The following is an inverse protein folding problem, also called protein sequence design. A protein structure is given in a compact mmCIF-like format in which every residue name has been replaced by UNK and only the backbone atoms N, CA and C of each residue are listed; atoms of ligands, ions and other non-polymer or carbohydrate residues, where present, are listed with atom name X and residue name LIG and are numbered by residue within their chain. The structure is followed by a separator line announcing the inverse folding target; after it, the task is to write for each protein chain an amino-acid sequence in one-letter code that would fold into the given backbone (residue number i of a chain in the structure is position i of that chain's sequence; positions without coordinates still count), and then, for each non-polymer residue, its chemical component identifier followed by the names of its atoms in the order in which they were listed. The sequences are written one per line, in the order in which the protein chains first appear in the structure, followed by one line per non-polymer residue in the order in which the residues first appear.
data_IF_457556788736
#
_entry.id   IF_457556788736
#
_cell.length_a   1.000
_cell.length_b   1.000
_cell.length_c   1.000
_cell.angle_alpha   90.00
_cell.angle_beta   90.00
_cell.angle_gamma   90.00
#
_symmetry.space_group_name_H-M   'P 1'
#
loop_
_entity.id
_entity.type
_entity.pdbx_description
1 polymer ?
#
# COMPACT_ATOMS: atom_id res chain seq x y z
N UNK A 1 -5.78 -85.49 -11.00
CA UNK A 1 -4.00 -85.12 -10.53
C UNK A 1 -3.57 -84.83 -11.73
N UNK A 2 -3.00 -83.17 -11.83
CA UNK A 2 -1.67 -82.15 -12.78
C UNK A 2 -2.66 -81.37 -13.09
N UNK A 3 -2.23 -79.96 -13.26
CA UNK A 3 -2.03 -79.37 -13.92
C UNK A 3 -1.97 -78.85 -15.15
N UNK A 4 -2.70 -77.76 -16.26
CA UNK A 4 -1.85 -76.84 -17.03
C UNK A 4 -2.68 -75.71 -17.25
N UNK A 5 -1.67 -74.99 -16.56
CA UNK A 5 -2.43 -73.22 -17.07
C UNK A 5 -2.17 -72.58 -18.74
N UNK A 6 -2.57 -71.68 -19.27
CA UNK A 6 -2.71 -71.41 -20.43
C UNK A 6 -3.13 -69.62 -20.27
N UNK A 7 -3.59 -68.84 -20.07
CA UNK A 7 -2.92 -67.36 -20.10
C UNK A 7 -4.08 -66.13 -20.65
N UNK A 8 -4.89 -66.29 -20.20
CA UNK A 8 -6.35 -64.78 -20.94
C UNK A 8 -5.46 -63.63 -20.38
N UNK A 9 -5.19 -63.12 -22.12
CA UNK A 9 -4.93 -61.45 -22.22
C UNK A 9 -6.00 -61.03 -21.60
N UNK A 10 -5.98 -60.22 -20.46
CA UNK A 10 -6.89 -58.57 -20.79
C UNK A 10 -6.54 -57.50 -21.11
N UNK A 11 -7.37 -57.28 -21.92
CA UNK A 11 -7.24 -56.27 -22.71
C UNK A 11 -8.15 -54.83 -21.90
N UNK A 12 -7.13 -54.00 -21.59
CA UNK A 12 -8.33 -52.60 -20.35
C UNK A 12 -9.03 -51.98 -20.95
N UNK A 13 -10.65 -52.17 -21.26
CA UNK A 13 -10.96 -50.39 -21.78
C UNK A 13 -10.75 -49.35 -21.06
N UNK A 14 -9.85 -48.84 -22.52
CA UNK A 14 -9.92 -46.83 -21.81
C UNK A 14 -11.09 -46.45 -22.10
N UNK A 15 -11.80 -46.04 -20.92
CA UNK A 15 -12.72 -44.87 -20.99
C UNK A 15 -12.58 -43.65 -20.77
N UNK A 16 -12.73 -43.11 -21.43
CA UNK A 16 -12.80 -41.04 -21.76
C UNK A 16 -13.46 -40.85 -20.84
N UNK A 17 -12.85 -39.95 -19.80
CA UNK A 17 -14.06 -39.21 -19.24
C UNK A 17 -13.62 -37.82 -19.15
N UNK A 18 -14.33 -36.57 -20.39
CA UNK A 18 -14.03 -35.97 -20.34
C UNK A 18 -15.06 -34.89 -19.25
N UNK A 19 -14.56 -34.72 -17.86
CA UNK A 19 -15.93 -34.36 -17.03
C UNK A 19 -14.72 -32.75 -16.90
N UNK A 20 -15.42 -30.91 -17.20
CA UNK A 20 -14.98 -30.38 -16.19
C UNK A 20 -15.39 -30.19 -15.29
N UNK A 21 -14.90 -28.88 -14.65
CA UNK A 21 -15.27 -28.44 -13.29
C UNK A 21 -14.34 -28.97 -12.32
N UNK A 22 -13.20 -27.69 -12.09
CA UNK A 22 -11.79 -27.83 -11.15
C UNK A 22 -11.70 -26.69 -10.52
N UNK A 23 -12.32 -25.78 -10.53
CA UNK A 23 -12.01 -24.77 -9.55
C UNK A 23 -11.67 -25.25 -7.92
N UNK A 24 -10.06 -25.18 -7.92
CA UNK A 24 -9.98 -25.27 -6.46
C UNK A 24 -10.03 -24.17 -5.81
N UNK A 25 -11.02 -24.17 -5.08
CA UNK A 25 -11.74 -23.75 -4.11
C UNK A 25 -10.68 -24.02 -3.05
N UNK A 26 -9.40 -23.79 -3.47
CA UNK A 26 -8.59 -23.73 -1.75
C UNK A 26 -9.80 -23.24 -0.59
N UNK A 27 -10.14 -24.27 0.19
CA UNK A 27 -10.74 -23.55 1.03
C UNK A 27 -9.99 -23.63 2.01
N UNK A 28 -9.03 -22.80 2.09
CA UNK A 28 -8.39 -22.06 3.09
C UNK A 28 -8.76 -21.79 4.17
N UNK A 29 -8.66 -23.36 5.19
CA UNK A 29 -8.17 -23.14 6.85
C UNK A 29 -8.08 -21.93 6.95
N UNK A 30 -8.52 -20.96 7.63
CA UNK A 30 -8.75 -19.81 8.13
C UNK A 30 -7.91 -19.26 9.01
N UNK A 31 -6.20 -19.61 8.91
CA UNK A 31 -5.35 -18.93 9.54
C UNK A 31 -5.36 -17.47 9.61
N UNK A 32 -5.91 -16.62 10.98
CA UNK A 32 -5.78 -15.61 10.74
C UNK A 32 -4.23 -15.09 10.37
N UNK A 33 -4.75 -14.03 9.00
CA UNK A 33 -3.67 -13.59 8.42
C UNK A 33 -3.60 -11.88 9.39
N UNK A 34 -2.37 -11.66 9.62
CA UNK A 34 -2.34 -10.41 10.27
C UNK A 34 -1.41 -9.28 9.40
N UNK A 35 -2.31 -7.74 9.11
CA UNK A 35 -1.39 -6.74 9.02
C UNK A 35 -1.36 -6.00 10.18
N UNK A 36 0.08 -5.46 10.36
CA UNK A 36 0.23 -4.01 10.83
C UNK A 36 -0.07 -2.75 10.29
N UNK A 37 -0.75 -2.26 11.33
CA UNK A 37 -0.80 -0.51 11.59
C UNK A 37 -0.26 -0.36 12.92
N UNK A 38 0.15 1.29 12.47
CA UNK A 38 1.39 1.69 13.57
C UNK A 38 -0.15 2.53 14.32
N UNK A 39 0.17 3.02 15.61
CA UNK A 39 -0.09 4.07 16.58
C UNK A 39 0.40 5.02 16.92
N UNK A 40 -0.17 6.53 16.44
CA UNK A 40 0.34 7.60 17.01
C UNK A 40 2.00 8.24 15.78
N UNK A 41 2.03 7.72 15.01
CA UNK A 41 3.36 7.46 14.16
C UNK A 41 4.28 7.52 14.94
N UNK A 42 4.15 5.97 15.79
CA UNK A 42 4.98 5.64 16.64
C UNK A 42 5.66 4.05 15.90
N UNK A 43 6.47 3.65 16.68
CA UNK A 43 6.69 2.02 16.22
C UNK A 43 5.86 1.02 16.94
N UNK A 44 4.78 1.76 17.84
CA UNK A 44 3.69 1.02 18.52
C UNK A 44 2.90 0.08 17.54
N UNK A 45 3.17 -1.46 16.81
CA UNK A 45 2.44 -2.01 15.69
C UNK A 45 1.37 -2.56 16.49
N UNK A 46 0.13 -1.88 15.69
CA UNK A 46 -0.73 -3.03 16.65
C UNK A 46 -1.54 -4.22 15.58
N UNK A 47 -1.70 -5.16 15.86
CA UNK A 47 -1.27 -6.36 15.02
C UNK A 47 -2.95 -6.25 14.41
N UNK A 48 -3.29 -6.35 13.16
CA UNK A 48 -4.79 -6.53 12.72
C UNK A 48 -4.86 -7.95 11.78
N UNK A 49 -6.23 -8.30 11.83
CA UNK A 49 -6.79 -9.51 11.48
C UNK A 49 -7.42 -9.20 9.90
N UNK A 50 -7.15 -9.60 8.76
CA UNK A 50 -7.47 -9.59 7.98
C UNK A 50 -7.60 -10.80 6.84
N UNK A 51 -9.41 -10.78 6.09
CA UNK A 51 -9.75 -12.01 5.34
C UNK A 51 -9.53 -12.07 4.04
N UNK A 52 -8.86 -10.92 3.22
CA UNK A 52 -7.94 -11.17 2.20
C UNK A 52 -6.86 -10.21 2.23
N UNK A 53 -6.00 -10.16 1.31
CA UNK A 53 -4.66 -9.66 0.86
C UNK A 53 -4.56 -9.15 -0.24
N UNK A 54 -4.01 -8.37 -1.14
CA UNK A 54 -3.62 -8.15 -2.44
C UNK A 54 -2.40 -7.57 -2.17
N UNK A 55 -1.81 -7.70 -3.03
CA UNK A 55 -0.46 -7.14 -3.52
C UNK A 55 -0.36 -6.58 -5.01
N UNK A 56 0.11 -5.15 -5.18
CA UNK A 56 0.55 -4.65 -6.48
C UNK A 56 1.72 -3.62 -6.44
N UNK A 57 2.28 -4.31 -7.34
CA UNK A 57 4.12 -3.91 -7.47
C UNK A 57 4.26 -2.37 -8.12
N UNK A 58 4.13 -1.54 -7.80
CA UNK A 58 4.61 -0.34 -8.31
C UNK A 58 6.19 -0.18 -9.12
N UNK A 59 6.70 -0.32 -8.44
CA UNK A 59 8.48 0.23 -8.38
C UNK A 59 8.70 1.66 -9.08
N UNK A 60 8.06 2.54 -8.78
CA UNK A 60 8.51 4.01 -9.85
C UNK A 60 9.13 4.86 -8.87
N UNK A 61 9.70 5.57 -9.62
CA UNK A 61 10.52 6.22 -8.98
C UNK A 61 10.28 8.17 -9.23
N UNK A 62 9.57 8.70 -8.52
CA UNK A 62 9.49 10.22 -8.78
C UNK A 62 10.83 11.24 -8.88
N UNK A 63 10.95 11.90 -9.25
CA UNK A 63 12.10 13.00 -8.79
C UNK A 63 11.70 14.61 -8.72
N UNK A 64 11.93 15.22 -7.38
CA UNK A 64 11.58 16.73 -7.63
C UNK A 64 12.67 17.32 -7.82
N UNK A 65 12.99 18.57 -7.95
CA UNK A 65 14.04 20.00 -8.07
C UNK A 65 15.20 19.18 -8.13
N UNK A 66 15.57 17.86 -8.77
CA UNK A 66 16.16 16.68 -9.13
C UNK A 66 16.99 15.88 -8.27
N UNK A 67 16.85 16.09 -7.37
CA UNK A 67 17.80 15.68 -5.81
C UNK A 67 16.72 14.77 -4.89
N UNK A 68 15.85 15.19 -4.90
CA UNK A 68 14.62 14.80 -4.08
C UNK A 68 14.15 13.57 -4.69
N UNK A 69 13.80 12.74 -4.09
CA UNK A 69 12.94 11.27 -4.90
C UNK A 69 12.25 10.81 -3.85
N UNK A 70 11.33 9.91 -4.47
CA UNK A 70 10.43 9.11 -3.71
C UNK A 70 10.17 7.49 -4.98
N UNK A 71 10.57 6.65 -4.07
CA UNK A 71 10.21 5.64 -4.65
C UNK A 71 9.21 4.69 -4.58
N UNK A 72 8.09 4.33 -4.92
CA UNK A 72 6.84 3.74 -4.30
C UNK A 72 7.37 2.08 -4.82
N UNK A 73 7.33 1.20 -3.86
CA UNK A 73 7.53 -0.36 -4.03
C UNK A 73 6.20 -1.00 -4.43
N UNK A 74 5.37 -0.58 -3.49
CA UNK A 74 4.00 -1.63 -3.46
C UNK A 74 2.78 -0.68 -2.83
N UNK A 75 2.22 -1.35 -3.37
CA UNK A 75 0.13 -0.99 -2.39
C UNK A 75 0.22 -2.78 -2.10
N UNK A 76 -0.55 -2.51 -1.24
CA UNK A 76 -1.28 -3.31 -0.58
C UNK A 76 -2.79 -3.48 -0.40
N UNK A 77 -3.75 -3.94 -0.56
CA UNK A 77 -5.25 -3.84 -0.49
C UNK A 77 -5.39 -4.96 0.88
N UNK A 78 -5.92 -4.45 2.17
CA UNK A 78 -6.60 -5.70 2.82
C UNK A 78 -7.91 -5.43 3.34
N UNK A 79 -8.45 -6.64 3.08
CA UNK A 79 -9.93 -6.72 3.36
C UNK A 79 -10.13 -6.99 5.37
N UNK A 80 -10.91 -6.20 5.97
CA UNK A 80 -10.81 -6.75 7.27
C UNK A 80 -12.30 -6.86 7.84
N UNK A 81 -12.36 -7.97 8.41
CA UNK A 81 -14.31 -7.99 9.30
C UNK A 81 -14.74 -6.98 9.86
N UNK A 82 -15.60 -6.47 10.31
CA UNK A 82 -16.18 -5.30 10.91
C UNK A 82 -15.81 -5.80 12.66
N UNK A 83 -15.76 -6.93 13.07
CA UNK A 83 -15.04 -7.07 14.12
C UNK A 83 -13.81 -7.03 14.46
N UNK A 84 -13.00 -6.60 14.06
CA UNK A 84 -11.84 -6.11 14.14
C UNK A 84 -11.63 -4.43 13.34
N UNK A 85 -12.13 -4.08 12.43
CA UNK A 85 -11.90 -2.34 12.54
C UNK A 85 -13.28 -1.92 11.78
N UNK A 86 -13.24 -1.29 12.09
CA UNK A 86 -15.08 -0.43 11.58
C UNK A 86 -14.33 -0.13 10.09
N UNK A 87 -13.01 0.00 9.26
CA UNK A 87 -12.94 0.24 8.50
C UNK A 87 -12.53 -1.41 7.80
N UNK A 88 -13.66 -1.67 6.48
CA UNK A 88 -13.56 -3.02 5.98
C UNK A 88 -12.46 -3.11 5.02
N UNK A 89 -11.92 -2.03 4.49
CA UNK A 89 -10.22 -2.13 3.66
C UNK A 89 -9.79 -0.96 3.99
N UNK A 90 -8.28 -1.91 3.76
CA UNK A 90 -7.18 -0.69 4.33
C UNK A 90 -6.12 -0.61 3.24
N UNK A 91 -6.29 0.45 2.83
CA UNK A 91 -4.55 0.62 1.52
C UNK A 91 -3.41 0.75 2.41
N UNK A 92 -2.46 -0.09 2.26
CA UNK A 92 -0.90 0.10 2.45
C UNK A 92 0.00 0.58 1.49
N UNK A 93 0.54 1.67 1.41
CA UNK A 93 1.45 2.35 0.11
C UNK A 93 2.70 2.03 0.63
N UNK A 94 3.87 1.53 0.22
CA UNK A 94 5.51 1.30 1.21
C UNK A 94 6.18 1.73 0.23
N UNK A 95 7.28 2.58 0.11
CA UNK A 95 8.36 3.17 -0.08
C UNK A 95 9.68 3.41 0.33
N UNK A 96 10.19 3.82 -0.27
CA UNK A 96 11.60 4.96 0.41
C UNK A 96 11.93 6.47 -0.30
N UNK A 97 11.95 7.31 0.47
CA UNK A 97 12.43 8.54 0.28
C UNK A 97 13.53 8.85 0.42
N UNK A 98 13.93 9.60 -0.42
CA UNK A 98 15.72 9.87 -0.95
C UNK A 98 16.04 11.34 -0.65
N UNK A 99 16.79 12.08 0.33
CA UNK A 99 17.18 12.86 -0.22
C UNK A 99 18.21 13.63 -0.68
N UNK A 100 18.97 13.98 -1.89
CA UNK A 100 20.21 13.28 -2.42
C UNK A 100 20.60 15.25 -2.78
N UNK A 101 20.28 15.72 -2.20
CA UNK A 101 20.81 17.40 -2.08
C UNK A 101 22.15 17.48 -0.62
N UNK A 102 22.86 18.54 -1.06
CA UNK A 102 23.84 19.14 -0.30
C UNK A 102 23.22 19.44 0.56
N UNK A 103 22.13 20.41 0.47
CA UNK A 103 21.20 21.66 1.46
C UNK A 103 20.01 21.18 1.41
N UNK A 104 19.18 21.49 2.64
CA UNK A 104 17.68 21.70 2.60
C UNK A 104 16.74 20.12 3.36
N UNK A 105 15.28 20.02 3.05
CA UNK A 105 14.84 19.10 3.68
C UNK A 105 13.84 18.60 2.73
N UNK A 106 13.28 17.67 3.21
CA UNK A 106 12.25 16.99 2.43
C UNK A 106 11.05 16.08 3.21
N UNK A 107 10.05 16.23 3.58
CA UNK A 107 9.27 15.89 4.13
C UNK A 107 7.52 15.49 3.24
N UNK A 108 6.78 14.59 4.03
CA UNK A 108 5.06 14.51 3.44
C UNK A 108 4.91 15.83 3.70
N UNK A 109 3.52 16.24 3.24
CA UNK A 109 2.90 17.51 3.04
C UNK A 109 2.13 18.03 1.69
N UNK A 110 1.15 19.25 2.09
CA UNK A 110 0.73 20.05 1.06
C UNK A 110 0.85 21.20 1.49
N UNK A 111 0.95 22.18 0.88
CA UNK A 111 1.07 23.56 1.19
C UNK A 111 -0.64 24.00 1.00
N UNK A 112 -1.08 24.20 2.40
CA UNK A 112 -2.44 25.16 2.33
C UNK A 112 -2.39 26.54 2.61
N UNK A 113 -3.95 27.10 1.51
CA UNK A 113 -3.52 28.31 1.55
C UNK A 113 -3.89 29.23 3.13
N UNK A 114 -3.94 28.07 3.86
CA UNK A 114 -4.81 28.91 5.36
C UNK A 114 -4.14 28.37 6.62
N UNK A 115 -3.35 26.89 6.39
CA UNK A 115 -2.90 26.35 7.97
C UNK A 115 -1.27 26.63 7.49
N UNK A 116 -0.57 26.90 5.91
CA UNK A 116 0.95 26.05 5.94
C UNK A 116 0.83 24.55 5.47
N UNK A 117 2.12 24.04 6.22
CA UNK A 117 1.99 22.44 5.68
C UNK A 117 0.91 21.58 6.09
N UNK A 118 -0.11 20.99 5.39
CA UNK A 118 -1.37 20.39 5.95
C UNK A 118 -0.40 18.80 5.49
N UNK A 119 -0.70 17.94 6.67
CA UNK A 119 -1.08 16.42 6.70
C UNK A 119 -1.73 15.35 6.18
N UNK A 120 -2.86 15.97 6.57
CA UNK A 120 -4.26 15.15 5.90
C UNK A 120 -4.43 15.05 4.53
N UNK A 121 -3.72 15.07 3.73
CA UNK A 121 -3.67 14.86 2.08
C UNK A 121 -2.01 14.59 1.29
N UNK A 122 -1.77 13.91 2.24
CA UNK A 122 -0.04 13.26 2.20
C UNK A 122 -0.31 12.27 1.09
N UNK A 123 -1.36 11.32 1.42
CA UNK A 123 -1.55 10.09 0.14
C UNK A 123 -3.10 10.10 -0.30
N UNK A 124 -3.33 10.18 -1.73
CA UNK A 124 -4.94 9.84 -1.78
C UNK A 124 -4.63 8.60 -3.01
N UNK A 125 -5.58 7.68 -2.98
CA UNK A 125 -5.83 6.66 -3.79
C UNK A 125 -7.60 7.07 -4.16
N UNK A 126 -7.48 6.99 -5.49
CA UNK A 126 -8.97 6.52 -6.36
C UNK A 126 -9.08 6.64 -7.80
N UNK A 127 -10.24 5.86 -8.09
CA UNK A 127 -10.50 5.39 -8.80
C UNK A 127 -10.36 6.72 -10.43
N UNK A 128 -9.46 6.33 -11.44
CA UNK A 128 -9.55 7.36 -12.57
C UNK A 128 -10.94 7.27 -13.10
N UNK A 129 -11.81 6.27 -13.21
CA UNK A 129 -13.07 6.54 -13.65
C UNK A 129 -13.62 7.87 -12.70
N UNK A 130 -14.73 8.68 -13.09
CA UNK A 130 -15.32 10.21 -12.12
C UNK A 130 -16.05 9.16 -11.19
N UNK A 131 -16.54 8.38 -11.29
CA UNK A 131 -17.61 7.75 -10.20
C UNK A 131 -16.20 6.95 -9.17
N UNK A 132 -16.43 8.40 -7.98
CA UNK A 132 -16.24 8.31 -6.80
C UNK A 132 -16.40 6.80 -5.84
N UNK A 133 -16.29 5.91 -5.90
CA UNK A 133 -16.94 4.63 -5.37
C UNK A 133 -16.10 4.25 -4.08
N UNK A 134 -15.11 5.69 -3.87
CA UNK A 134 -14.14 4.47 -2.82
C UNK A 134 -12.99 5.43 -2.22
N UNK A 135 -13.59 6.89 -1.34
CA UNK A 135 -12.76 7.54 -0.52
C UNK A 135 -11.86 6.87 0.23
N UNK A 136 -10.81 6.63 0.02
CA UNK A 136 -9.68 5.97 1.11
C UNK A 136 -9.40 7.46 1.44
N UNK A 137 -9.68 7.20 3.06
CA UNK A 137 -8.68 8.31 4.01
C UNK A 137 -7.45 8.35 4.31
N UNK A 138 -6.84 9.43 4.29
CA UNK A 138 -5.61 8.97 4.82
C UNK A 138 -5.40 9.08 6.36
N UNK A 139 -4.58 8.56 6.84
CA UNK A 139 -4.27 8.28 8.56
C UNK A 139 -3.06 8.65 8.65
N UNK A 140 -2.33 9.95 8.86
CA UNK A 140 -1.24 10.10 9.63
C UNK A 140 -1.08 9.39 10.84
N UNK A 141 -2.03 9.60 11.60
CA UNK A 141 -1.34 8.86 13.11
C UNK A 141 -1.38 7.24 12.90
N UNK A 142 -1.60 6.78 11.58
CA UNK A 142 -1.31 5.13 11.70
C UNK A 142 -0.66 4.81 10.80
N UNK A 143 -0.03 5.73 10.00
CA UNK A 143 1.42 5.82 8.92
C UNK A 143 2.18 5.82 9.80
N UNK A 144 3.75 5.17 9.01
CA UNK A 144 5.16 5.24 9.55
C UNK A 144 5.70 6.21 8.29
N UNK A 145 6.71 7.25 9.10
CA UNK A 145 7.99 7.56 8.15
C UNK A 145 8.43 7.96 9.68
N UNK A 146 9.35 8.06 10.25
CA UNK A 146 10.44 8.15 11.33
C UNK A 146 10.81 10.33 11.28
N UNK A 147 11.06 10.28 10.23
CA UNK A 147 11.14 11.23 9.83
C UNK A 147 10.52 12.82 9.31
N UNK A 148 9.81 12.04 8.23
CA UNK A 148 9.09 12.72 7.14
C UNK A 148 7.90 13.15 7.66
N UNK A 149 7.39 12.53 8.48
CA UNK A 149 5.80 12.83 9.33
C UNK A 149 5.73 13.64 10.75
N UNK A 150 6.81 13.77 11.63
CA UNK A 150 7.19 14.19 13.17
C UNK A 150 6.57 15.93 13.20
N UNK A 151 5.79 15.68 13.87
CA UNK A 151 5.24 16.96 13.53
C UNK A 151 6.05 18.53 14.47
N UNK A 152 5.54 19.69 14.01
CA UNK A 152 5.77 20.93 14.72
C UNK A 152 5.81 20.47 16.18
N UNK A 153 7.01 21.05 16.77
CA UNK A 153 6.83 21.13 18.40
C UNK A 153 7.00 22.89 18.40
N UNK A 154 5.93 23.93 19.27
CA UNK A 154 6.27 25.10 19.53
C UNK A 154 5.98 26.12 18.08
N UNK A 155 5.76 25.29 17.17
CA UNK A 155 5.35 26.32 16.08
C UNK A 155 6.66 26.06 15.27
N UNK A 156 7.52 24.94 15.34
CA UNK A 156 8.42 24.84 14.26
C UNK A 156 8.33 23.53 14.00
N UNK A 157 8.17 23.32 12.56
CA UNK A 157 8.97 21.88 11.86
C UNK A 157 9.91 21.43 12.22
N UNK A 158 10.12 20.20 13.26
CA UNK A 158 11.74 19.97 13.56
C UNK A 158 12.15 18.77 13.11
N UNK A 159 11.40 18.49 12.40
CA UNK A 159 11.79 16.80 11.98
C UNK A 159 11.18 16.23 10.17
N UNK A 160 12.76 16.59 9.87
CA UNK A 160 12.64 16.14 8.51
C UNK A 160 13.34 14.99 7.58
N UNK A 161 13.66 14.65 6.66
CA UNK A 161 15.19 13.99 5.89
C UNK A 161 16.13 15.12 4.99
N UNK A 162 16.65 15.32 6.30
CA UNK A 162 17.83 15.97 6.10
C UNK A 162 18.78 15.54 4.78
N UNK A 163 19.79 16.31 4.30
CA UNK A 163 20.35 16.46 3.47
C UNK A 163 21.04 14.62 3.55
N UNK A 164 21.24 13.95 2.28
CA UNK A 164 22.07 12.53 2.00
C UNK A 164 20.91 11.84 2.62
N UNK A 165 20.12 11.97 2.95
CA UNK A 165 19.13 10.79 4.34
C UNK A 165 18.45 10.09 3.12
N UNK A 166 17.96 8.97 3.35
CA UNK A 166 17.05 8.24 2.62
C UNK A 166 16.13 7.49 3.96
N UNK A 167 15.00 7.20 3.85
CA UNK A 167 13.77 6.58 4.63
C UNK A 167 13.10 5.93 4.40
N UNK A 168 12.72 4.75 5.06
CA UNK A 168 11.68 3.57 4.63
C UNK A 168 10.19 4.55 4.98
N UNK A 169 9.11 4.16 4.25
CA UNK A 169 7.71 4.69 4.38
C UNK A 169 6.82 3.36 4.76
N UNK A 170 5.88 3.92 5.40
CA UNK A 170 4.61 2.96 5.27
C UNK A 170 3.50 4.22 5.30
N UNK A 171 2.64 4.32 4.35
CA UNK A 171 1.66 5.45 4.28
C UNK A 171 -0.05 4.06 4.69
N UNK A 172 -0.96 4.66 5.87
CA UNK A 172 -2.12 3.72 5.55
C UNK A 172 -3.03 4.64 5.01
N UNK A 173 -3.51 3.94 4.14
CA UNK A 173 -5.20 4.31 4.02
C UNK A 173 -6.26 3.75 4.06
N UNK A 174 -7.76 4.09 4.66
CA UNK A 174 -9.21 3.16 5.19
C UNK A 174 -9.82 3.83 4.25
N UNK A 175 -10.37 3.04 4.04
CA UNK A 175 -12.29 3.38 3.24
C UNK A 175 -13.78 2.64 4.17
N UNK A 176 -14.59 3.30 4.38
CA UNK A 176 -15.57 2.59 5.52
C UNK A 176 -16.30 1.63 4.06
N UNK A 177 -16.06 1.61 2.81
CA UNK A 177 -16.99 0.71 2.03
C UNK A 177 -15.35 -0.61 1.74
N UNK A 178 -16.23 -1.36 1.16
CA UNK A 178 -15.84 -2.70 1.53
C UNK A 178 -15.45 -2.58 -0.39
N UNK A 179 -13.98 -2.57 -1.12
CA UNK A 179 -13.23 -2.37 -2.33
C UNK A 179 -12.77 -3.56 -2.65
N UNK A 180 -13.33 -4.55 -3.95
CA UNK A 180 -13.22 -5.71 -4.14
C UNK A 180 -12.27 -5.84 -4.99
N UNK A 181 -12.78 -4.75 -6.40
CA UNK A 181 -12.46 -4.36 -7.41
C UNK A 181 -11.97 -2.63 -7.51
N UNK A 182 -11.32 -2.18 -8.01
CA UNK A 182 -10.91 -0.70 -8.25
C UNK A 182 -10.87 -0.54 -9.85
N UNK A 183 -10.12 -1.61 -10.54
CA UNK A 183 -9.72 -1.35 -11.74
C UNK A 183 -8.36 -0.02 -11.67
N UNK A 184 -8.62 0.55 -12.75
CA UNK A 184 -7.44 1.69 -12.89
C UNK A 184 -7.62 2.56 -11.99
N UNK A 185 -6.61 2.58 -10.98
CA UNK A 185 -6.44 3.58 -9.87
C UNK A 185 -5.29 4.61 -9.41
N UNK A 186 -5.87 5.97 -9.22
CA UNK A 186 -4.53 6.73 -9.22
C UNK A 186 -4.44 6.79 -7.66
N UNK A 187 -3.12 6.86 -7.39
CA UNK A 187 -1.53 7.14 -6.25
C UNK A 187 -1.13 8.26 -6.32
N UNK A 188 -2.07 9.37 -5.69
CA UNK A 188 -1.18 10.56 -5.63
C UNK A 188 -0.93 10.75 -4.50
N UNK A 189 0.77 11.00 -4.06
CA UNK A 189 1.52 11.37 -2.82
C UNK A 189 1.92 13.04 -3.00
N UNK A 190 1.72 13.66 -2.04
CA UNK A 190 2.11 15.28 -1.29
C UNK A 190 2.92 14.82 -0.68
N UNK A 191 4.16 15.86 -1.35
CA UNK A 191 5.64 16.43 -0.53
C UNK A 191 5.62 17.41 -0.68
N UNK A 192 6.83 18.22 0.33
CA UNK A 192 7.50 18.76 0.18
C UNK A 192 8.94 19.41 0.25
N UNK A 193 9.33 19.90 -0.65
CA UNK A 193 10.95 20.03 -0.68
C UNK A 193 11.16 21.59 -0.02
N UNK A 194 12.49 21.97 0.96
CA UNK A 194 12.70 23.12 1.18
C UNK A 194 14.20 23.64 0.80
N UNK A 195 14.03 24.18 0.27
CA UNK A 195 15.65 24.53 -0.36
C UNK A 195 16.41 25.38 0.50
N UNK A 196 17.84 25.99 0.23
CA UNK A 196 18.52 26.06 1.25
C UNK A 196 17.94 27.38 2.05
N UNK A 197 17.89 27.75 1.15
CA UNK A 197 16.94 30.03 0.85
C UNK A 197 15.80 29.38 2.02
N UNK A 198 15.36 28.11 2.33
CA UNK A 198 14.08 27.91 3.52
C UNK A 198 12.79 28.64 2.18
N UNK A 199 12.72 28.03 1.25
CA UNK A 199 11.53 28.55 0.19
C UNK A 199 10.71 27.02 0.37
N UNK A 200 9.84 26.99 0.87
CA UNK A 200 8.74 25.91 0.54
C UNK A 200 7.90 25.41 -1.06
N UNK A 201 8.91 24.35 -2.07
CA UNK A 201 8.33 24.16 -2.82
C UNK A 201 7.42 22.61 -2.58
N UNK A 202 6.40 22.23 -3.59
CA UNK A 202 4.96 21.46 -3.65
C UNK A 202 5.99 20.40 -4.71
N UNK A 203 6.08 18.99 -4.21
CA UNK A 203 6.15 17.93 -5.04
C UNK A 203 5.08 16.94 -5.39
N UNK A 204 5.06 16.53 -6.29
CA UNK A 204 3.85 16.02 -6.25
C UNK A 204 3.83 14.48 -7.04
N UNK A 205 4.04 13.27 -6.25
CA UNK A 205 4.21 12.01 -7.03
C UNK A 205 2.95 11.52 -7.61
N UNK A 206 2.65 11.19 -8.80
CA UNK A 206 1.79 10.44 -9.64
C UNK A 206 1.63 8.74 -10.61
N UNK A 207 0.94 7.81 -10.24
CA UNK A 207 0.92 6.55 -10.63
C UNK A 207 -0.27 6.45 -10.70
N UNK A 208 -0.65 6.12 -11.61
CA UNK A 208 -2.02 4.43 -11.97
C UNK A 208 -1.61 3.00 -11.62
N UNK A 209 -2.04 2.65 -10.62
CA UNK A 209 -2.08 1.33 -10.19
C UNK A 209 -3.13 0.59 -10.72
N UNK A 210 -3.52 -0.49 -11.03
CA UNK A 210 -4.68 -0.99 -11.51
C UNK A 210 -4.41 -2.54 -10.28
N UNK A 211 -5.48 -1.83 -9.70
CA UNK A 211 -6.42 -2.54 -8.80
C UNK A 211 -7.19 -3.70 -9.11
N UNK A 212 -6.81 -4.76 -9.46
CA UNK A 212 -7.48 -5.69 -9.80
C UNK A 212 -8.33 -6.82 -8.87
#
# INVERSE_FOLDING_TARGET
MSHTIGRKIRIIAVMVALFGIGLITNSVSAHAAYFNYYQNNQPKKLHKTYTSKKSYSVKKTFTFDTNYKLKINNVYLYQVSKKHSNYPTWAKITGTAYNNTDNGYYRFGAISAFDGIVTNYVARLYPVSNAEPNHFAFSQATSLSPKMFNIKTNGTYTDFLGPHKSEKFELLLHSKKTVTKQGETSLRLNTICINSTGNNDPGYAWVNVNLK
#
